data_IF_180760252619
#
_entry.id   IF_180760252619
#
_cell.length_a   1.000
_cell.length_b   1.000
_cell.length_c   1.000
_cell.angle_alpha   90.00
_cell.angle_beta   90.00
_cell.angle_gamma   90.00
#
_symmetry.space_group_name_H-M   'P 1'
#
loop_
_entity.id
_entity.type
_entity.pdbx_description
1 polymer ?
#
# COMPACT_ATOMS: atom_id res chain seq x y z
N UNK A 1 -52.12 -27.79 35.74
CA UNK A 1 -51.74 -26.70 35.73
C UNK A 1 -50.54 -26.80 35.02
N UNK A 2 -49.55 -26.63 33.62
CA UNK A 2 -48.22 -25.75 33.59
C UNK A 2 -46.94 -26.81 33.46
N UNK A 3 -46.41 -27.60 32.36
CA UNK A 3 -45.09 -28.20 32.47
C UNK A 3 -44.35 -27.02 32.57
N UNK A 4 -43.17 -27.88 33.11
CA UNK A 4 -41.79 -27.14 32.70
C UNK A 4 -40.45 -28.63 32.20
N UNK A 5 -40.35 -27.96 30.85
CA UNK A 5 -39.67 -28.95 30.52
C UNK A 5 -37.90 -28.98 30.74
N UNK A 6 -37.64 -30.37 30.79
CA UNK A 6 -36.54 -31.05 30.68
C UNK A 6 -35.25 -29.97 29.45
N UNK A 7 -34.85 -29.58 29.28
CA UNK A 7 -33.42 -29.25 28.41
C UNK A 7 -32.01 -30.37 28.75
N UNK A 8 -31.60 -31.17 28.64
CA UNK A 8 -30.46 -31.56 28.67
C UNK A 8 -29.29 -31.10 27.83
N UNK A 9 -28.44 -30.33 28.38
CA UNK A 9 -27.37 -30.60 27.59
C UNK A 9 -26.02 -31.38 27.21
N UNK A 10 -26.60 -32.35 25.99
CA UNK A 10 -25.95 -33.03 25.35
C UNK A 10 -24.87 -32.37 24.75
N UNK A 11 -23.85 -32.12 25.18
CA UNK A 11 -22.23 -32.21 24.29
C UNK A 11 -21.92 -33.32 23.42
N UNK A 12 -22.22 -33.03 22.11
CA UNK A 12 -21.67 -33.49 21.43
C UNK A 12 -20.64 -33.34 21.04
N UNK A 13 -19.67 -34.42 21.58
CA UNK A 13 -18.08 -34.25 21.08
C UNK A 13 -18.50 -34.66 19.74
N UNK A 14 -18.10 -33.96 18.56
CA UNK A 14 -17.44 -34.19 17.36
C UNK A 14 -16.18 -33.81 17.17
N UNK A 15 -15.53 -35.12 17.03
CA UNK A 15 -13.98 -35.36 16.60
C UNK A 15 -13.39 -34.30 15.60
N UNK A 16 -13.11 -33.04 15.85
CA UNK A 16 -12.11 -32.73 15.02
C UNK A 16 -10.89 -33.36 14.88
N UNK A 17 -10.76 -34.44 13.57
CA UNK A 17 -10.02 -34.98 12.94
C UNK A 17 -8.63 -33.53 12.43
N UNK A 18 -7.33 -34.05 13.25
CA UNK A 18 -6.25 -33.17 13.34
C UNK A 18 -6.12 -33.20 12.08
N UNK A 19 -5.99 -31.98 10.92
CA UNK A 19 -5.55 -31.66 9.78
C UNK A 19 -4.35 -30.93 10.08
N UNK A 20 -3.38 -32.11 11.16
CA UNK A 20 -1.52 -31.93 10.78
C UNK A 20 -1.66 -31.77 9.11
N UNK A 21 -0.50 -31.27 8.86
CA UNK A 21 -0.49 -30.87 7.17
C UNK A 21 -1.37 -30.36 6.42
N UNK A 22 -0.78 -29.04 6.49
CA UNK A 22 0.83 -29.26 5.37
C UNK A 22 1.18 -26.80 6.21
N UNK A 23 2.34 -27.47 6.99
CA UNK A 23 3.27 -26.44 7.10
C UNK A 23 4.52 -27.12 6.05
N UNK A 24 4.47 -26.60 4.91
CA UNK A 24 5.10 -26.38 3.67
C UNK A 24 6.42 -25.58 4.16
N UNK A 25 7.53 -26.46 4.76
CA UNK A 25 8.76 -25.93 5.61
C UNK A 25 9.28 -24.54 4.46
N UNK A 26 9.32 -23.70 4.63
CA UNK A 26 10.53 -22.44 4.53
C UNK A 26 11.76 -23.39 4.89
N UNK A 27 12.72 -24.02 3.73
CA UNK A 27 14.14 -24.05 4.07
C UNK A 27 14.43 -24.80 2.75
N UNK A 28 15.48 -24.32 2.53
CA UNK A 28 16.98 -24.57 1.88
C UNK A 28 16.33 -25.57 0.85
N UNK A 29 16.69 -24.98 -0.73
CA UNK A 29 17.12 -25.48 -1.65
C UNK A 29 18.60 -24.80 -1.78
N UNK A 30 19.77 -25.44 -1.23
CA UNK A 30 21.01 -25.95 -1.73
C UNK A 30 21.32 -26.84 -2.59
N UNK A 31 22.00 -26.63 -3.68
CA UNK A 31 22.20 -27.11 -5.32
C UNK A 31 22.39 -26.15 -6.72
N UNK A 32 23.63 -26.32 -6.83
CA UNK A 32 24.23 -25.37 -8.00
C UNK A 32 23.63 -25.66 -9.35
N UNK A 33 22.54 -24.72 -9.20
CA UNK A 33 21.54 -24.68 -10.63
C UNK A 33 20.74 -23.20 -10.18
N UNK A 34 20.44 -22.52 -11.30
CA UNK A 34 20.36 -20.88 -11.36
C UNK A 34 18.58 -21.00 -10.91
N UNK A 35 18.06 -21.25 -9.72
CA UNK A 35 16.84 -21.31 -9.61
C UNK A 35 16.18 -19.65 -8.50
N UNK A 36 15.20 -18.80 -9.95
CA UNK A 36 14.40 -17.54 -9.78
C UNK A 36 14.10 -17.79 -8.22
N UNK A 37 14.57 -17.32 -6.79
CA UNK A 37 13.64 -17.05 -5.55
C UNK A 37 12.37 -16.99 -5.48
N UNK A 38 11.47 -17.59 -5.00
CA UNK A 38 10.52 -16.88 -5.03
C UNK A 38 10.50 -16.39 -3.15
N UNK A 39 9.52 -15.58 -3.11
CA UNK A 39 9.17 -15.11 -2.15
C UNK A 39 8.09 -14.84 -1.54
N UNK A 40 7.52 -15.42 -0.17
CA UNK A 40 6.12 -15.56 -0.03
C UNK A 40 6.00 -14.69 1.24
N UNK A 41 4.60 -13.83 1.13
CA UNK A 41 4.25 -12.71 1.85
C UNK A 41 2.86 -12.93 2.41
N UNK A 42 3.04 -13.48 3.77
CA UNK A 42 1.37 -13.93 4.73
C UNK A 42 0.99 -13.26 5.83
N UNK A 43 0.12 -12.82 5.93
CA UNK A 43 -0.56 -12.75 7.44
C UNK A 43 0.42 -13.56 8.63
N UNK A 44 0.24 -14.54 8.46
CA UNK A 44 0.91 -15.84 9.41
C UNK A 44 2.21 -15.67 9.93
N UNK A 45 3.02 -15.18 8.24
CA UNK A 45 4.62 -14.78 8.36
C UNK A 45 4.92 -13.86 9.25
N UNK A 46 3.76 -12.44 9.14
CA UNK A 46 4.27 -11.55 9.86
C UNK A 46 4.07 -11.35 10.90
N UNK A 47 2.77 -12.31 11.69
CA UNK A 47 2.34 -12.12 12.85
C UNK A 47 3.70 -13.12 13.85
N UNK A 48 4.11 -14.37 12.97
CA UNK A 48 5.54 -15.09 14.01
C UNK A 48 6.67 -14.47 13.98
N UNK A 49 6.91 -13.50 12.72
CA UNK A 49 8.67 -12.94 12.76
C UNK A 49 8.75 -12.10 14.14
N UNK A 50 7.63 -11.44 14.91
CA UNK A 50 7.54 -10.06 15.39
C UNK A 50 8.39 -9.02 14.37
N UNK A 51 8.45 -9.12 13.61
CA UNK A 51 8.90 -7.86 12.17
C UNK A 51 7.76 -8.04 11.62
N UNK A 52 7.01 -6.53 11.82
CA UNK A 52 5.36 -6.27 11.30
C UNK A 52 5.74 -6.44 9.82
N UNK A 53 7.00 -6.55 9.41
CA UNK A 53 7.25 -6.37 7.71
C UNK A 53 7.99 -7.57 7.42
N UNK A 54 7.45 -8.38 6.35
CA UNK A 54 7.81 -9.59 5.59
C UNK A 54 9.22 -9.62 4.98
N UNK A 55 10.66 -9.78 5.43
CA UNK A 55 12.17 -9.20 4.89
C UNK A 55 12.05 -10.11 3.30
N UNK A 56 11.13 -10.06 2.63
CA UNK A 56 11.11 -11.25 1.63
C UNK A 56 11.62 -10.40 -0.25
N UNK A 57 10.96 -9.55 -0.18
CA UNK A 57 10.82 -9.18 -1.73
C UNK A 57 11.23 -8.07 -1.91
N UNK A 58 12.02 -7.02 -1.13
CA UNK A 58 12.83 -5.97 -1.19
C UNK A 58 13.54 -6.04 -2.33
N UNK A 59 13.48 -4.81 -3.13
CA UNK A 59 14.40 -4.34 -4.40
C UNK A 59 13.74 -5.16 -5.58
N UNK A 60 12.14 -6.04 -5.65
CA UNK A 60 11.70 -6.37 -6.85
C UNK A 60 11.25 -5.11 -7.57
N UNK A 61 10.99 -5.11 -8.77
CA UNK A 61 10.10 -4.25 -9.46
C UNK A 61 8.56 -4.61 -10.04
N UNK A 62 7.61 -3.57 -10.00
CA UNK A 62 6.10 -4.35 -10.24
C UNK A 62 6.16 -3.19 -11.17
N UNK A 63 4.92 -3.57 -12.12
CA UNK A 63 4.57 -2.47 -12.88
C UNK A 63 3.17 -2.20 -12.82
N UNK A 64 2.56 -1.25 -12.43
CA UNK A 64 1.66 -0.93 -11.82
C UNK A 64 0.69 0.27 -12.84
N UNK A 65 -0.44 0.53 -12.90
CA UNK A 65 -1.37 1.02 -14.00
C UNK A 65 -2.30 1.77 -13.55
N UNK A 66 -2.13 3.15 -13.25
CA UNK A 66 -3.32 3.77 -12.59
C UNK A 66 -4.44 4.90 -13.43
N UNK A 67 -5.39 4.78 -13.36
CA UNK A 67 -6.39 5.18 -14.25
C UNK A 67 -7.17 3.96 -15.33
N UNK A 68 -7.68 4.47 -16.41
CA UNK A 68 -8.40 3.78 -17.51
C UNK A 68 -8.38 4.42 -18.49
N UNK A 69 -8.49 3.80 -19.89
CA UNK A 69 -8.33 4.37 -20.78
C UNK A 69 -6.82 5.21 -21.21
N UNK A 70 -7.11 6.42 -22.22
CA UNK A 70 -6.02 7.09 -22.64
C UNK A 70 -5.79 8.09 -21.03
N UNK A 71 -6.02 7.70 -20.15
CA UNK A 71 -5.78 8.66 -19.20
C UNK A 71 -5.29 7.24 -18.29
N UNK A 72 -5.02 6.15 -18.44
CA UNK A 72 -3.55 5.19 -17.62
C UNK A 72 -2.70 5.55 -17.88
N UNK A 73 -1.95 5.60 -16.57
CA UNK A 73 -0.27 5.91 -16.72
C UNK A 73 0.26 4.35 -15.93
N UNK A 74 1.30 3.99 -16.72
CA UNK A 74 1.85 2.62 -16.07
C UNK A 74 2.92 3.47 -15.41
N UNK A 75 3.76 2.56 -14.13
CA UNK A 75 4.51 3.36 -13.46
C UNK A 75 5.11 1.61 -13.04
N UNK A 76 6.58 1.87 -13.10
CA UNK A 76 7.58 1.41 -12.05
C UNK A 76 7.72 1.38 -10.87
N UNK A 77 7.60 0.05 -10.08
CA UNK A 77 7.67 0.28 -9.06
C UNK A 77 8.77 -0.50 -7.83
N UNK A 78 9.41 -0.10 -7.22
CA UNK A 78 10.22 -0.71 -6.70
C UNK A 78 9.30 -1.50 -5.31
N UNK A 79 9.18 -2.80 -5.40
CA UNK A 79 8.16 -3.59 -3.53
C UNK A 79 8.91 -3.03 -2.65
N UNK A 80 8.26 -2.27 -1.66
CA UNK A 80 8.87 -2.41 -0.37
C UNK A 80 7.70 -2.90 0.59
N UNK A 81 8.54 -3.72 1.31
CA UNK A 81 7.37 -4.79 2.25
C UNK A 81 7.29 -4.09 3.40
N UNK A 82 8.04 -3.08 3.72
CA UNK A 82 7.99 -2.15 4.94
C UNK A 82 7.17 -1.07 4.55
N UNK A 83 6.76 -0.82 3.64
CA UNK A 83 5.55 0.10 3.20
C UNK A 83 4.63 -0.12 3.34
N UNK A 84 3.71 0.91 3.45
CA UNK A 84 1.75 0.73 3.52
C UNK A 84 1.17 1.45 2.55
N UNK A 85 1.99 2.30 1.58
CA UNK A 85 1.87 2.85 0.81
C UNK A 85 1.41 2.58 -0.62
N UNK A 86 0.87 2.52 -1.31
CA UNK A 86 0.88 3.08 -3.25
C UNK A 86 1.65 4.75 -3.25
N UNK A 87 2.13 5.13 -3.80
CA UNK A 87 2.68 6.26 -3.52
C UNK A 87 3.58 6.42 -5.05
N UNK A 88 3.07 7.22 -5.88
CA UNK A 88 3.52 7.93 -7.44
C UNK A 88 3.39 9.62 -7.18
N UNK A 89 4.45 9.85 -8.50
CA UNK A 89 4.46 11.38 -8.58
C UNK A 89 2.91 11.71 -9.01
N UNK A 90 2.09 12.77 -9.29
CA UNK A 90 0.79 12.95 -10.09
C UNK A 90 1.62 14.46 -10.53
N UNK A 91 0.77 14.13 -11.85
CA UNK A 91 0.91 15.81 -12.17
C UNK A 91 -0.18 16.75 -11.76
N UNK A 92 -0.46 17.34 -10.98
CA UNK A 92 -0.95 18.70 -9.97
C UNK A 92 -0.20 20.28 -10.52
N UNK A 93 -1.40 21.04 -10.54
CA UNK A 93 -0.40 22.36 -10.18
C UNK A 93 0.67 22.78 -9.51
N UNK A 94 0.28 21.78 -8.19
CA UNK A 94 1.52 22.06 -7.07
C UNK A 94 2.77 21.61 -7.93
N UNK A 95 2.56 19.93 -8.17
CA UNK A 95 3.74 19.14 -8.78
C UNK A 95 4.55 19.34 -9.82
N UNK A 96 3.33 20.48 -10.65
CA UNK A 96 4.17 20.78 -11.99
C UNK A 96 4.80 22.11 -11.70
N UNK A 97 4.49 22.82 -10.05
CA UNK A 97 5.55 23.98 -10.16
C UNK A 97 6.67 23.64 -9.52
N UNK A 98 6.59 22.67 -8.65
CA UNK A 98 7.88 22.10 -8.25
C UNK A 98 8.91 21.36 -8.49
N UNK A 99 8.38 21.09 -9.88
CA UNK A 99 9.21 20.25 -11.18
C UNK A 99 9.41 21.50 -12.24
N UNK A 100 9.56 23.12 -11.97
CA UNK A 100 10.11 23.81 -12.85
C UNK A 100 8.34 23.89 -14.39
N UNK A 101 8.09 23.51 -13.59
CA UNK A 101 6.70 23.40 -15.04
C UNK A 101 6.34 22.35 -15.81
N UNK A 102 7.43 21.36 -15.47
CA UNK A 102 7.97 20.05 -16.45
C UNK A 102 7.26 19.00 -15.70
N UNK A 103 6.37 18.16 -15.77
CA UNK A 103 5.76 17.05 -15.95
C UNK A 103 4.51 16.64 -16.45
N UNK A 104 5.37 15.89 -17.50
CA UNK A 104 4.50 15.53 -18.71
C UNK A 104 2.93 14.39 -17.98
N UNK A 105 2.26 14.62 -18.89
CA UNK A 105 0.90 13.48 -18.41
C UNK A 105 0.87 12.54 -19.11
N UNK A 106 1.82 12.21 -20.38
CA UNK A 106 2.08 10.72 -20.61
C UNK A 106 2.93 9.75 -19.86
N UNK A 107 2.97 10.44 -19.04
CA UNK A 107 4.31 9.38 -17.84
C UNK A 107 4.01 10.30 -16.83
N UNK A 108 2.74 10.54 -16.16
CA UNK A 108 2.45 11.18 -14.45
C UNK A 108 0.91 11.28 -14.72
N UNK A 109 0.55 10.83 -13.87
CA UNK A 109 -1.21 10.65 -13.52
C UNK A 109 -1.82 12.07 -13.07
N UNK A 110 -2.65 12.33 -13.66
CA UNK A 110 -3.47 13.71 -14.09
C UNK A 110 -4.44 13.36 -12.88
N UNK A 111 -3.93 14.07 -11.84
CA UNK A 111 -4.99 14.23 -10.61
C UNK A 111 -6.08 15.31 -10.82
N UNK A 112 -7.53 14.51 -10.78
CA UNK A 112 -8.37 15.68 -11.09
C UNK A 112 -9.28 15.77 -9.70
N UNK A 113 -9.94 17.11 -9.64
CA UNK A 113 -10.68 16.86 -7.84
C UNK A 113 -11.70 15.88 -7.69
N UNK A 114 -12.10 15.44 -9.05
CA UNK A 114 -13.37 14.29 -8.89
C UNK A 114 -12.68 12.72 -8.19
N UNK A 115 -11.50 12.65 -8.60
CA UNK A 115 -10.55 11.87 -7.81
C UNK A 115 -9.35 12.15 -6.67
N UNK A 116 -9.89 13.22 -6.19
CA UNK A 116 -9.21 13.53 -4.84
C UNK A 116 -10.02 12.78 -3.73
N UNK A 117 -9.38 12.14 -2.80
CA UNK A 117 -10.57 11.68 -1.50
C UNK A 117 -10.44 12.60 -0.34
N UNK A 118 -11.83 13.03 -0.59
CA UNK A 118 -12.36 14.05 0.34
C UNK A 118 -13.41 13.69 1.71
N UNK A 119 -13.48 14.33 2.69
CA UNK A 119 -14.16 14.02 4.33
C UNK A 119 -13.24 13.23 5.13
N UNK A 120 -13.78 13.59 6.43
CA UNK A 120 -13.29 13.35 7.61
C UNK A 120 -13.34 12.04 7.87
N UNK A 121 -14.17 10.88 7.88
CA UNK A 121 -14.59 9.82 7.50
C UNK A 121 -13.64 8.92 6.62
N UNK A 122 -13.35 9.63 5.31
CA UNK A 122 -12.29 8.82 4.83
C UNK A 122 -10.53 9.28 4.80
N UNK A 123 -10.77 10.63 5.32
CA UNK A 123 -9.31 11.10 5.48
C UNK A 123 -9.22 10.23 7.15
N UNK A 124 -9.70 9.72 7.79
CA UNK A 124 -8.46 8.97 8.86
C UNK A 124 -7.91 8.05 9.05
N UNK A 125 -6.64 7.53 10.17
CA UNK A 125 -5.61 6.98 10.08
C UNK A 125 -6.42 5.86 10.06
N UNK A 126 -7.36 5.55 11.21
CA UNK A 126 -8.43 4.02 10.10
C UNK A 126 -8.48 3.65 8.97
N UNK A 127 -8.82 4.48 8.45
CA UNK A 127 -9.25 4.70 6.92
C UNK A 127 -8.67 4.48 5.86
N UNK A 128 -7.51 5.32 6.00
CA UNK A 128 -6.28 5.51 5.40
C UNK A 128 -4.73 4.85 5.79
N UNK A 129 -5.05 5.39 7.26
CA UNK A 129 -3.87 5.40 7.84
C UNK A 129 -2.61 5.99 7.82
N UNK A 130 -2.49 6.82 6.49
CA UNK A 130 -1.09 7.87 6.10
C UNK A 130 -1.52 9.26 5.94
N UNK A 131 -2.67 9.09 6.81
CA UNK A 131 -3.07 10.68 6.12
C UNK A 131 -4.45 11.43 7.36
N UNK A 132 -4.66 12.18 7.42
CA UNK A 132 -5.24 13.23 7.61
C UNK A 132 -5.90 14.48 7.15
N UNK A 133 -7.32 15.06 7.21
CA UNK A 133 -7.95 15.78 6.79
C UNK A 133 -7.23 17.60 7.30
N UNK A 134 -7.15 17.70 5.31
CA UNK A 134 -6.67 19.05 5.60
C UNK A 134 -7.59 20.14 5.75
N UNK A 135 -7.80 21.18 6.01
CA UNK A 135 -8.52 22.29 6.70
C UNK A 135 -9.44 22.51 4.76
N UNK A 136 -9.38 22.03 3.77
CA UNK A 136 -10.00 22.21 2.79
C UNK A 136 -10.32 21.02 2.29
N UNK A 137 -10.87 20.41 3.10
CA UNK A 137 -11.43 18.68 3.08
C UNK A 137 -10.51 17.72 2.02
N UNK A 138 -9.62 17.74 1.87
CA UNK A 138 -8.39 16.62 1.31
C UNK A 138 -7.84 15.94 2.32
N UNK A 139 -7.69 14.83 1.75
CA UNK A 139 -6.64 14.02 2.00
C UNK A 139 -5.23 13.95 1.93
N UNK A 140 -4.94 14.51 3.32
CA UNK A 140 -2.76 14.51 2.87
C UNK A 140 -2.75 13.27 3.20
N UNK A 141 -1.66 13.16 2.52
CA UNK A 141 -0.27 12.04 2.93
C UNK A 141 1.08 12.71 3.33
N UNK A 142 1.86 12.19 4.24
CA UNK A 142 3.34 12.21 4.27
C UNK A 142 3.31 10.91 4.53
N UNK A 143 4.45 10.86 3.55
CA UNK A 143 5.28 9.37 4.24
C UNK A 143 6.61 9.73 3.63
N UNK A 144 7.11 9.57 4.88
CA UNK A 144 9.01 9.36 4.72
C UNK A 144 9.38 8.25 4.33
N UNK A 145 10.28 7.92 3.19
CA UNK A 145 10.83 6.71 2.65
C UNK A 145 11.20 5.95 3.86
N UNK A 146 10.52 4.60 3.02
CA UNK A 146 11.59 3.38 3.89
C UNK A 146 12.94 3.68 3.94
N UNK A 147 13.57 3.10 4.80
CA UNK A 147 14.82 2.90 4.81
C UNK A 147 15.94 4.03 4.93
N UNK A 148 17.05 3.65 5.70
CA UNK A 148 18.39 4.47 6.29
C UNK A 148 18.99 4.70 5.04
N UNK A 149 19.41 6.11 4.67
CA UNK A 149 19.00 7.54 5.11
C UNK A 149 18.12 7.96 4.28
N UNK A 150 16.97 7.10 3.88
CA UNK A 150 16.03 7.93 2.71
C UNK A 150 15.10 7.92 4.01
N UNK A 151 14.84 7.87 5.48
CA UNK A 151 13.90 8.26 6.31
C UNK A 151 13.97 9.73 6.50
N UNK A 152 14.46 10.63 5.88
CA UNK A 152 14.39 12.16 6.09
C UNK A 152 13.99 12.54 4.54
N UNK A 153 13.84 11.93 4.11
CA UNK A 153 12.95 12.51 3.00
C UNK A 153 11.59 11.80 2.74
N UNK A 154 10.64 12.93 2.82
CA UNK A 154 9.54 13.30 3.01
C UNK A 154 8.71 13.43 1.66
N UNK A 155 7.70 12.57 1.14
CA UNK A 155 7.00 12.74 -0.03
C UNK A 155 5.48 13.18 0.85
N UNK A 156 5.28 14.62 0.12
CA UNK A 156 3.63 15.40 0.91
C UNK A 156 3.29 15.20 -0.68
N UNK A 157 1.74 14.63 -0.26
CA UNK A 157 0.40 14.86 -1.48
C UNK A 157 -0.99 14.93 -0.79
N UNK A 158 -1.39 14.25 -1.64
CA UNK A 158 -2.89 14.31 -1.75
C UNK A 158 -3.43 12.58 -1.99
N UNK A 159 -4.09 11.71 -0.85
CA UNK A 159 -4.86 10.63 -1.31
C UNK A 159 -5.94 10.86 -2.96
N UNK A 160 -5.82 10.45 -3.23
CA UNK A 160 -6.74 10.06 -4.85
C UNK A 160 -7.13 8.33 -4.56
N UNK A 161 -8.05 8.15 -5.19
CA UNK A 161 -8.78 6.98 -5.47
C UNK A 161 -8.83 7.29 -7.30
N UNK A 162 -9.15 5.58 -7.57
CA UNK A 162 -8.73 5.89 -9.09
C UNK A 162 -8.70 3.87 -9.78
N UNK A 163 -8.80 3.48 -10.46
CA UNK A 163 -8.67 2.24 -11.18
C UNK A 163 -6.96 1.81 -10.69
N UNK A 164 -6.42 0.98 -10.44
CA UNK A 164 -5.67 0.31 -10.02
C UNK A 164 -5.54 -0.84 -10.70
N UNK A 165 -4.11 -1.03 -11.28
CA UNK A 165 -3.96 -2.16 -12.30
C UNK A 165 -3.21 -2.62 -12.28
N UNK A 166 -2.58 -3.97 -11.51
CA UNK A 166 -1.65 -4.90 -11.27
C UNK A 166 -1.75 -6.08 -12.06
N UNK A 167 -0.69 -6.11 -13.04
CA UNK A 167 -0.01 -7.18 -14.00
C UNK A 167 0.25 -8.54 -13.35
N UNK A 168 -0.54 -9.51 -13.48
CA UNK A 168 -0.07 -10.53 -13.16
C UNK A 168 0.97 -11.64 -13.79
N UNK A 169 2.14 -11.71 -13.51
CA UNK A 169 3.19 -12.12 -14.61
C UNK A 169 3.27 -13.90 -15.15
N UNK A 170 2.58 -14.37 -14.03
CA UNK A 170 2.81 -15.75 -14.43
C UNK A 170 1.40 -16.15 -15.24
N UNK A 171 0.11 -15.70 -15.31
CA UNK A 171 -0.84 -15.92 -15.74
C UNK A 171 -0.97 -15.50 -16.62
N UNK A 172 -0.20 -13.93 -17.21
CA UNK A 172 -0.48 -13.06 -18.14
C UNK A 172 -2.09 -12.00 -18.08
N UNK A 173 -2.27 -12.70 -17.18
CA UNK A 173 -3.86 -11.56 -16.25
C UNK A 173 -3.48 -10.77 -15.72
N UNK A 174 -4.59 -9.80 -15.25
CA UNK A 174 -4.53 -8.44 -14.59
C UNK A 174 -5.55 -8.18 -13.56
N UNK A 175 -5.45 -8.00 -12.63
CA UNK A 175 -5.97 -7.23 -11.59
C UNK A 175 -6.20 -5.94 -11.44
N UNK A 176 -7.66 -5.75 -11.78
CA UNK A 176 -8.06 -4.46 -11.82
C UNK A 176 -8.91 -4.31 -10.52
N UNK A 177 -8.74 -2.65 -9.90
CA UNK A 177 -9.64 -2.54 -8.87
C UNK A 177 -9.88 -1.06 -8.41
N UNK A 178 -10.79 -0.79 -7.82
CA UNK A 178 -10.97 0.64 -7.27
C UNK A 178 -9.39 0.37 -6.08
N UNK A 179 -8.60 1.71 -6.83
CA UNK A 179 -7.51 1.67 -5.78
C UNK A 179 -7.17 2.98 -4.96
N UNK A 180 -7.15 2.90 -3.67
CA UNK A 180 -6.16 4.16 -2.84
C UNK A 180 -5.00 4.38 -3.62
N UNK A 181 -4.38 5.23 -3.61
CA UNK A 181 -2.88 5.55 -3.69
C UNK A 181 -2.67 7.35 -3.68
N UNK A 182 -1.43 7.67 -2.84
CA UNK A 182 -0.45 8.53 -2.88
C UNK A 182 -0.28 9.37 -4.06
N UNK A 183 -0.75 11.15 -4.09
CA UNK A 183 -0.26 11.82 -5.23
C UNK A 183 0.81 12.68 -4.36
N UNK A 184 2.08 12.23 -4.60
CA UNK A 184 3.07 13.60 -4.18
C UNK A 184 2.96 14.54 -4.95
N UNK A 185 3.08 15.35 -4.07
CA UNK A 185 3.33 17.06 -4.75
C UNK A 185 4.52 17.44 -4.25
N UNK A 186 5.05 17.19 -3.36
CA UNK A 186 6.54 17.85 -2.87
C UNK A 186 7.18 16.89 -2.05
N UNK A 187 8.75 16.99 -2.67
CA UNK A 187 9.74 16.19 -1.79
C UNK A 187 10.43 17.16 -0.88
N UNK A 188 10.52 16.75 0.32
CA UNK A 188 11.27 17.17 1.28
C UNK A 188 12.22 16.67 2.37
N UNK A 189 13.24 17.44 1.94
CA UNK A 189 14.45 16.63 2.54
C UNK A 189 14.48 17.06 3.65
N UNK A 190 14.64 16.65 5.12
CA UNK A 190 15.09 16.84 6.37
C UNK A 190 16.39 15.87 6.64
N UNK A 191 17.20 16.61 7.49
CA UNK A 191 18.44 15.90 8.07
C UNK A 191 17.97 15.78 9.50
N UNK A 192 18.96 14.79 10.18
CA UNK A 192 18.80 14.41 11.59
C UNK A 192 19.27 15.17 12.69
N UNK A 193 19.87 16.78 11.84
CA UNK A 193 20.39 17.91 12.55
C UNK A 193 18.88 18.40 12.85
N UNK A 194 18.02 18.46 12.06
CA UNK A 194 16.85 19.57 11.95
C UNK A 194 15.36 18.52 11.80
N UNK A 195 15.70 18.30 13.40
CA UNK A 195 14.27 17.16 13.93
C UNK A 195 13.33 17.84 13.48
N UNK A 196 13.27 19.63 14.10
CA UNK A 196 11.85 20.13 13.79
C UNK A 196 10.77 19.87 12.13
N UNK A 197 12.01 19.90 11.26
CA UNK A 197 11.63 19.84 9.82
C UNK A 197 11.17 18.53 9.74
N UNK A 198 11.63 17.42 10.42
CA UNK A 198 10.76 16.11 10.36
C UNK A 198 9.59 16.10 10.92
N UNK A 199 9.20 16.59 12.20
CA UNK A 199 8.00 16.66 12.64
C UNK A 199 6.96 17.15 12.21
N UNK A 200 7.43 18.25 11.93
CA UNK A 200 6.36 19.66 11.42
C UNK A 200 6.31 18.79 9.65
N UNK A 201 6.52 18.34 8.87
CA UNK A 201 6.84 17.97 7.40
C UNK A 201 5.82 16.48 7.87
N UNK A 202 5.91 15.26 8.77
CA UNK A 202 5.23 13.84 8.95
C UNK A 202 4.01 14.34 9.84
N UNK A 203 3.62 15.78 10.19
CA UNK A 203 2.72 15.54 10.83
C UNK A 203 1.30 16.49 10.13
N UNK A 204 0.22 15.76 10.80
CA UNK A 204 -0.67 16.23 10.47
C UNK A 204 -0.80 17.81 10.59
N UNK A 205 -1.27 18.64 10.24
CA UNK A 205 -1.64 20.33 10.38
C UNK A 205 -2.71 20.11 11.45
N UNK A 206 -2.30 21.08 12.17
CA UNK A 206 -3.83 21.40 13.11
C UNK A 206 -4.96 22.09 12.20
N UNK A 207 -6.52 21.75 13.12
CA UNK A 207 -7.37 22.19 12.52
C UNK A 207 -7.10 23.54 12.46
N UNK A 208 -7.53 23.96 11.08
CA UNK A 208 -7.74 25.44 10.48
C UNK A 208 -6.36 26.26 10.52
N UNK A 209 -5.36 25.71 10.53
CA UNK A 209 -3.83 25.73 10.30
C UNK A 209 -4.33 26.18 8.63
N UNK A 210 -3.25 26.97 7.82
CA UNK A 210 -2.89 27.25 6.41
C UNK A 210 -2.15 25.67 5.98
N UNK A 211 -2.71 25.40 4.64
CA UNK A 211 -1.83 23.90 3.86
C UNK A 211 -0.82 24.47 2.96
N UNK A 212 -0.32 25.79 2.90
CA UNK A 212 0.18 26.02 1.70
C UNK A 212 1.68 25.54 2.12
N UNK A 213 2.35 25.75 3.54
CA UNK A 213 3.78 25.41 3.24
C UNK A 213 3.97 23.87 3.71
N UNK A 214 2.91 22.82 3.16
CA UNK A 214 2.50 21.22 3.33
C UNK A 214 3.52 21.14 2.18
N UNK A 215 3.37 21.66 0.82
CA UNK A 215 4.10 21.38 -0.09
C UNK A 215 4.86 21.65 -0.77
N UNK A 216 5.60 23.10 0.39
CA UNK A 216 6.65 23.77 -0.19
C UNK A 216 7.91 22.98 -0.14
N UNK A 217 8.04 22.42 -1.42
CA UNK A 217 9.33 21.23 -1.85
C UNK A 217 10.12 21.37 -2.89
N UNK A 218 10.61 20.31 -2.70
CA UNK A 218 11.38 20.15 -4.31
C UNK A 218 10.49 19.04 -5.46
N UNK A 219 10.68 18.68 -6.74
CA UNK A 219 9.87 18.11 -7.43
C UNK A 219 10.25 16.70 -6.90
N UNK A 220 8.98 16.24 -6.56
CA UNK A 220 8.95 14.12 -6.26
C UNK A 220 9.10 13.20 -7.14
N UNK A 221 10.36 14.07 -8.50
CA UNK A 221 9.86 13.21 -9.72
C UNK A 221 8.94 12.66 -10.75
N UNK A 222 9.24 12.13 -11.99
CA UNK A 222 8.57 12.01 -12.71
C UNK A 222 8.68 10.47 -13.60
N UNK A 223 7.65 9.99 -14.30
CA UNK A 223 7.74 8.55 -14.82
C UNK A 223 7.76 7.83 -14.41
N UNK A 224 8.08 7.52 -12.61
CA UNK A 224 8.49 6.68 -12.03
C UNK A 224 7.88 6.42 -10.69
N UNK A 225 7.19 5.21 -10.36
CA UNK A 225 6.56 4.75 -8.96
C UNK A 225 7.72 5.38 -7.60
N UNK A 226 6.92 6.50 -6.61
CA UNK A 226 7.99 6.38 -5.28
C UNK A 226 8.25 5.15 -5.01
N UNK A 227 6.65 4.66 -4.36
CA UNK A 227 6.86 3.35 -3.50
C UNK A 227 5.60 2.61 -3.50
N UNK A 228 6.14 1.49 -3.54
CA UNK A 228 4.96 0.02 -3.58
C UNK A 228 4.65 -0.65 -2.14
N UNK A 229 4.44 -0.24 -0.88
CA UNK A 229 4.13 -0.82 -0.02
C UNK A 229 3.27 -2.08 -0.53
N UNK A 230 3.76 -3.30 0.40
CA UNK A 230 3.73 -4.82 -0.16
C UNK A 230 3.21 -5.80 0.90
N UNK A 231 2.48 -5.38 1.88
CA UNK A 231 2.03 -5.82 3.27
C UNK A 231 0.70 -5.64 3.21
N UNK A 232 0.15 -7.25 4.03
CA UNK A 232 -1.49 -7.00 4.65
C UNK A 232 -1.50 -6.21 6.11
N UNK A 233 -2.88 -6.10 6.42
CA UNK A 233 -3.66 -5.78 7.40
C UNK A 233 -3.40 -6.98 8.45
N UNK A 234 -3.05 -7.03 9.93
CA UNK A 234 -2.74 -7.64 10.88
C UNK A 234 -3.21 -7.26 12.11
N UNK A 235 -3.80 -5.67 12.06
CA UNK A 235 -4.35 -5.23 12.97
C UNK A 235 -3.43 -4.04 13.54
N UNK A 236 -4.27 -3.04 13.94
CA UNK A 236 -3.30 -1.31 14.30
C UNK A 236 -3.60 -0.62 12.92
N UNK A 237 -2.85 0.33 13.08
CA UNK A 237 -2.79 1.09 11.86
C UNK A 237 -1.53 1.28 11.04
N UNK A 238 -1.37 1.34 9.72
CA UNK A 238 -2.02 1.12 8.80
C UNK A 238 -1.36 0.03 7.62
N UNK A 239 -2.39 -0.32 7.08
CA UNK A 239 -1.76 -1.50 5.42
C UNK A 239 -2.94 -1.08 3.99
N UNK A 240 -3.83 -0.07 4.84
CA UNK A 240 -4.86 0.03 3.80
C UNK A 240 -4.86 0.43 2.33
N UNK A 241 -3.68 0.60 1.95
CA UNK A 241 -2.86 1.64 0.79
C UNK A 241 -1.89 0.91 -0.26
N UNK A 242 -1.42 -0.39 1.06
CA UNK A 242 -0.94 -1.42 0.70
C UNK A 242 -1.26 -2.17 -0.39
N UNK A 243 -0.37 -2.55 -1.79
CA UNK A 243 -1.46 -2.81 -2.76
C UNK A 243 -1.90 -4.29 -2.38
N UNK A 244 -1.24 -5.23 -1.66
CA UNK A 244 -2.07 -6.96 -1.37
C UNK A 244 -2.99 -6.31 -0.89
N UNK A 245 -3.25 -5.61 0.22
CA UNK A 245 -4.54 -5.24 1.22
C UNK A 245 -5.69 -4.87 0.19
N UNK A 246 -5.45 -3.94 -0.60
CA UNK A 246 -6.37 -3.79 -1.64
C UNK A 246 -7.15 -4.39 -2.21
N UNK A 247 -6.26 -5.55 -3.23
CA UNK A 247 -6.64 -6.48 -3.98
C UNK A 247 -7.74 -7.46 -3.26
N UNK A 248 -7.09 -7.96 -1.84
CA UNK A 248 -7.88 -8.61 -0.71
C UNK A 248 -9.16 -8.03 -0.50
N UNK A 249 -9.23 -6.54 -0.13
CA UNK A 249 -10.44 -5.94 -0.10
C UNK A 249 -11.20 -5.89 -1.08
N UNK A 250 -10.86 -5.96 -2.50
CA UNK A 250 -11.44 -5.82 -3.60
C UNK A 250 -12.29 -6.99 -3.91
N UNK A 251 -12.16 -7.91 -3.01
CA UNK A 251 -12.55 -9.92 -3.12
C UNK A 251 -11.53 -10.27 -4.40
N UNK A 252 -10.42 -9.40 -5.21
CA UNK A 252 -9.90 -10.08 -6.09
C UNK A 252 -8.81 -11.45 -5.52
N UNK A 253 -9.14 -11.85 -4.28
CA UNK A 253 -7.91 -12.73 -3.58
C UNK A 253 -8.47 -13.03 -2.36
N UNK A 254 -8.26 -14.70 -2.33
CA UNK A 254 -9.60 -15.40 -1.01
C UNK A 254 -8.82 -15.31 0.04
N UNK A 255 -7.32 -14.92 -0.37
CA UNK A 255 -6.40 -15.49 0.67
C UNK A 255 -5.51 -14.17 1.19
N UNK A 256 -4.98 -13.88 2.23
CA UNK A 256 -3.74 -12.68 2.38
C UNK A 256 -2.59 -13.54 2.01
N UNK A 257 -2.00 -13.67 1.09
CA UNK A 257 -1.01 -14.54 0.63
C UNK A 257 -0.73 -13.87 -0.47
N UNK A 258 0.70 -13.90 -1.03
CA UNK A 258 0.97 -13.03 -1.96
C UNK A 258 2.52 -13.73 -2.40
N UNK A 259 3.19 -14.39 -3.29
CA UNK A 259 3.98 -14.46 -3.41
C UNK A 259 4.76 -13.91 -4.33
N UNK A 260 5.79 -13.69 -4.41
CA UNK A 260 6.64 -12.68 -5.66
C UNK A 260 7.93 -13.40 -6.32
N UNK A 261 7.71 -13.92 -7.70
CA UNK A 261 8.79 -14.50 -8.32
C UNK A 261 9.37 -13.09 -8.91
N UNK A 262 10.58 -13.69 -9.88
CA UNK A 262 10.65 -12.52 -11.04
C UNK A 262 9.28 -11.55 -11.57
N UNK A 263 8.49 -11.15 -10.94
CA UNK A 263 6.74 -11.25 -11.63
C UNK A 263 6.08 -11.70 -10.19
N UNK A 264 5.05 -10.79 -9.92
CA UNK A 264 3.83 -10.92 -9.05
C UNK A 264 2.92 -12.46 -9.68
N UNK A 265 3.11 -13.52 -8.30
CA UNK A 265 3.01 -13.85 -8.22
C UNK A 265 1.49 -14.23 -7.21
N UNK A 266 0.08 -14.53 -7.52
CA UNK A 266 -0.40 -13.50 -6.21
C UNK A 266 -1.45 -15.36 -6.59
N UNK A 267 -1.53 -16.09 -5.19
CA UNK A 267 -2.13 -17.16 -4.94
C UNK A 267 -3.55 -17.33 -4.53
N UNK A 268 -4.26 -16.96 -5.89
CA UNK A 268 -5.57 -17.08 -5.45
C UNK A 268 -5.99 -18.60 -5.51
N UNK A 269 -6.29 -19.32 -4.15
CA UNK A 269 -6.94 -20.42 -4.73
C UNK A 269 -8.34 -20.23 -5.39
N UNK A 270 -9.01 -19.70 -6.61
CA UNK A 270 -10.06 -19.80 -6.76
C UNK A 270 -10.67 -20.88 -6.55
N UNK A 271 -11.45 -21.08 -5.49
CA UNK A 271 -12.78 -21.65 -5.50
C UNK A 271 -13.59 -21.40 -6.46
N UNK A 272 -14.29 -22.91 -7.34
CA UNK A 272 -15.24 -23.09 -8.11
C UNK A 272 -16.23 -22.95 -7.23
#
# INVERSE_FOLDING_TARGET
MRALCLLVLAIAAVTYASAQDAGVEASTIHGPGSRSKSFVISVDHQVASSQPYPRGANSKQVSITVGTGNAAVAYKFTVDTGSAVLLLTCKTPTSTANCNGNLPAGSNYVLTPAKEVTGAATCSVNATGIGCLLPNNKCFISEPLTGNPGYYNINNGLVAQDTVTVQNVLSGGSLSFPGLFGCAEAYIKCTPANPDCFNQTTQCPAAGSSSSNLFDGTCPGSGNGIEAGWTFNVGGAPSAMAVPEQIYQAGLISKKVVSLQEGLVVHALTTF
#
